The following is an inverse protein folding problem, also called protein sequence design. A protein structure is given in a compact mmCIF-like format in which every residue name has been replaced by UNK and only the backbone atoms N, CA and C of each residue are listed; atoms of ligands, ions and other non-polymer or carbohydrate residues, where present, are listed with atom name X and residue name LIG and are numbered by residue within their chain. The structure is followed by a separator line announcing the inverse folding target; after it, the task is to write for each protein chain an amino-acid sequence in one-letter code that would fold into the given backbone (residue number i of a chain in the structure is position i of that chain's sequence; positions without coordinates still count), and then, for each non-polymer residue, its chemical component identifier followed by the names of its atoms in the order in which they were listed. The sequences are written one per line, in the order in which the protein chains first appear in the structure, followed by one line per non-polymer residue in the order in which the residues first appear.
data_IF_209980558334
#
_entry.id   IF_209980558334
#
_cell.length_a   1.000
_cell.length_b   1.000
_cell.length_c   1.000
_cell.angle_alpha   90.00
_cell.angle_beta   90.00
_cell.angle_gamma   90.00
#
_symmetry.space_group_name_H-M   'P 1'
#
loop_
_entity.id
_entity.type
_entity.pdbx_description
1 polymer ?
#
# COMPACT_ATOMS: atom_id res chain seq x y z
N UNK A 1 -0.69 10.18 28.35
CA UNK A 1 -1.28 10.76 29.00
C UNK A 1 -2.48 10.15 30.03
N UNK A 2 -3.15 10.24 30.85
CA UNK A 2 -4.42 9.83 31.73
C UNK A 2 -5.18 9.30 31.13
N UNK A 3 -5.48 10.14 29.48
CA UNK A 3 -6.50 9.74 28.79
C UNK A 3 -6.18 8.47 27.98
N UNK A 4 -4.84 8.43 27.94
CA UNK A 4 -4.44 7.59 26.66
C UNK A 4 -4.64 5.61 28.14
N UNK A 5 -4.05 5.98 29.09
CA UNK A 5 -4.12 5.12 30.09
C UNK A 5 -5.55 4.29 30.44
N UNK A 6 -6.91 5.40 30.11
CA UNK A 6 -8.21 5.04 30.36
C UNK A 6 -8.35 4.32 29.19
N UNK A 7 -7.79 4.70 27.92
CA UNK A 7 -8.51 4.24 26.64
C UNK A 7 -7.33 2.87 26.39
N UNK A 8 -6.35 2.40 27.10
CA UNK A 8 -5.52 0.87 27.13
C UNK A 8 -6.63 0.23 27.63
N UNK A 9 -6.70 0.36 28.96
CA UNK A 9 -7.61 -0.22 29.80
C UNK A 9 -9.12 -0.71 29.10
N UNK A 10 -9.65 0.41 28.52
CA UNK A 10 -10.59 0.20 27.68
C UNK A 10 -11.05 -1.39 26.63
N UNK A 11 -9.60 -0.68 25.34
CA UNK A 11 -9.75 -1.71 24.56
C UNK A 11 -8.97 -2.95 24.95
N UNK A 12 -7.92 -3.02 26.11
CA UNK A 12 -7.65 -4.39 26.65
C UNK A 12 -9.25 -5.05 27.30
N UNK A 13 -10.36 -4.47 27.74
CA UNK A 13 -11.22 -4.88 28.24
C UNK A 13 -12.13 -5.22 27.08
N UNK A 14 -11.94 -5.24 26.03
CA UNK A 14 -12.76 -5.37 24.79
C UNK A 14 -12.27 -6.34 23.84
N UNK A 15 -10.73 -6.23 24.51
CA UNK A 15 -9.98 -7.17 23.89
C UNK A 15 -10.32 -8.86 24.55
N UNK A 16 -10.53 -8.66 26.04
CA UNK A 16 -10.96 -9.80 26.69
C UNK A 16 -12.50 -10.13 26.11
N UNK A 17 -13.15 -9.19 26.41
CA UNK A 17 -14.51 -9.48 25.58
C UNK A 17 -14.60 -10.07 24.58
N UNK A 18 -14.16 -10.91 23.83
CA UNK A 18 -14.42 -11.67 22.57
C UNK A 18 -15.44 -12.70 22.44
N UNK A 19 -16.54 -12.42 21.82
CA UNK A 19 -17.39 -13.50 21.61
C UNK A 19 -17.74 -13.73 20.49
N UNK A 20 -17.86 -15.46 20.51
CA UNK A 20 -18.29 -15.92 19.28
C UNK A 20 -19.27 -15.87 18.12
N UNK A 21 -19.46 -14.42 18.16
CA UNK A 21 -20.25 -13.87 17.20
C UNK A 21 -19.13 -13.40 16.05
N UNK A 22 -19.45 -13.81 14.53
CA UNK A 22 -19.08 -13.22 12.91
C UNK A 22 -18.90 -12.27 12.98
N UNK A 23 -20.05 -11.26 14.13
CA UNK A 23 -19.78 -9.50 13.63
C UNK A 23 -19.19 -8.87 15.20
N UNK A 24 -18.33 -9.54 16.08
CA UNK A 24 -17.43 -9.27 17.64
C UNK A 24 -16.20 -8.03 16.55
N UNK A 25 -15.57 -6.99 17.27
CA UNK A 25 -15.12 -6.60 16.56
C UNK A 25 -14.17 -7.25 16.97
N UNK A 26 -12.81 -6.99 16.08
CA UNK A 26 -11.57 -7.36 16.47
C UNK A 26 -10.36 -6.54 16.72
N UNK A 27 -9.83 -6.59 18.11
CA UNK A 27 -8.56 -5.31 18.05
C UNK A 27 -7.09 -6.54 17.95
N UNK A 28 -6.42 -5.44 17.08
CA UNK A 28 -5.19 -6.03 16.55
C UNK A 28 -3.95 -5.19 16.67
N UNK A 29 -2.81 -4.98 16.78
CA UNK A 29 -1.97 -3.97 16.88
C UNK A 29 -1.04 -4.55 15.77
N UNK A 30 -0.73 -3.56 14.96
CA UNK A 30 0.49 -3.71 13.94
C UNK A 30 1.77 -3.47 14.33
N UNK A 31 2.29 -4.44 13.86
CA UNK A 31 4.35 -3.61 13.60
C UNK A 31 4.30 -2.59 13.02
N UNK A 32 5.34 -1.64 12.90
CA UNK A 32 5.85 -0.60 12.22
C UNK A 32 5.92 -1.30 10.70
N UNK A 33 5.30 0.01 9.64
CA UNK A 33 5.22 -0.12 8.51
C UNK A 33 5.39 1.21 8.11
N UNK A 34 5.73 1.21 6.64
CA UNK A 34 5.38 2.26 5.30
C UNK A 34 4.23 2.02 4.69
N UNK A 35 4.22 2.79 4.14
CA UNK A 35 3.01 3.21 2.57
C UNK A 35 2.55 2.03 1.82
N UNK A 36 3.82 1.25 1.15
CA UNK A 36 3.91 0.19 0.58
C UNK A 36 3.49 -1.46 0.99
N UNK A 37 3.53 -1.46 2.54
CA UNK A 37 3.79 -2.48 3.83
C UNK A 37 2.18 -2.91 3.71
N UNK A 38 1.99 -4.13 4.03
CA UNK A 38 0.68 -4.71 4.61
C UNK A 38 0.64 -5.35 6.10
N UNK A 39 0.63 -3.94 6.89
CA UNK A 39 0.38 -4.43 8.11
C UNK A 39 -0.60 -4.96 8.88
N UNK A 40 -1.75 -5.70 8.39
CA UNK A 40 -3.00 -6.26 9.18
C UNK A 40 -3.11 -7.68 7.65
N UNK A 41 -2.86 -8.83 7.77
CA UNK A 41 -2.94 -9.56 6.70
C UNK A 41 -4.47 -10.18 6.39
N UNK A 42 -5.02 -10.28 5.44
CA UNK A 42 -6.22 -10.00 4.64
C UNK A 42 -7.07 -9.22 4.74
N UNK A 43 -6.39 -7.83 5.07
CA UNK A 43 -7.38 -6.72 5.19
C UNK A 43 -6.61 -5.61 3.71
N UNK A 44 -7.70 -5.40 3.23
CA UNK A 44 -7.40 -4.26 1.68
C UNK A 44 -6.46 -2.91 2.36
N UNK A 45 -5.33 -3.39 1.75
CA UNK A 45 -4.17 -1.99 2.53
C UNK A 45 -4.58 -0.74 1.86
N UNK A 46 -4.94 -0.66 0.68
CA UNK A 46 -4.77 0.61 0.18
C UNK A 46 -5.54 1.76 0.77
N UNK A 47 -6.56 1.39 1.07
CA UNK A 47 -7.49 1.99 1.45
C UNK A 47 -7.28 2.71 2.94
N UNK A 48 -6.99 1.82 3.65
CA UNK A 48 -6.05 1.95 5.22
C UNK A 48 -5.03 2.74 4.93
N UNK A 49 -3.81 2.53 4.17
CA UNK A 49 -2.64 3.67 4.21
C UNK A 49 -2.86 4.86 4.37
N UNK A 50 -3.89 4.62 3.19
CA UNK A 50 -4.42 6.34 2.79
C UNK A 50 -4.65 6.91 4.00
N UNK A 51 -5.65 6.61 4.28
CA UNK A 51 -6.31 7.15 6.24
C UNK A 51 -5.62 7.33 6.68
N UNK A 52 -4.53 6.56 7.05
CA UNK A 52 -3.28 6.34 8.48
C UNK A 52 -2.85 7.27 7.43
N UNK A 53 -1.91 7.39 6.73
CA UNK A 53 -1.10 8.34 6.46
C UNK A 53 -1.60 9.91 5.99
N UNK A 54 -2.45 10.21 6.02
CA UNK A 54 -3.30 11.55 5.74
C UNK A 54 -3.78 12.08 7.05
N UNK A 55 -3.78 11.30 8.46
CA UNK A 55 -4.35 11.29 9.42
C UNK A 55 -3.57 12.80 9.58
N UNK A 56 -4.45 14.10 10.35
CA UNK A 56 -4.11 15.29 10.58
C UNK A 56 -2.86 14.98 11.77
N UNK A 57 -1.66 16.73 11.94
CA UNK A 57 -0.69 16.17 13.20
C UNK A 57 -1.59 16.55 14.17
N UNK A 58 -1.36 15.81 15.06
CA UNK A 58 -1.89 15.57 16.75
C UNK A 58 -3.50 14.69 16.91
N UNK A 59 -3.60 14.44 15.76
CA UNK A 59 -4.70 12.89 15.81
C UNK A 59 -4.06 11.63 15.79
N UNK A 60 -4.98 10.98 16.96
CA UNK A 60 -4.37 9.73 16.94
C UNK A 60 -5.94 8.69 16.33
N UNK A 61 -6.99 9.18 16.48
CA UNK A 61 -8.06 8.91 15.63
C UNK A 61 -9.02 9.30 14.62
N UNK A 62 -9.08 8.49 13.46
CA UNK A 62 -10.26 9.02 12.68
C UNK A 62 -11.46 9.55 13.08
N UNK A 63 -11.83 10.61 12.48
CA UNK A 63 -13.35 11.29 12.73
C UNK A 63 -14.08 10.03 12.31
N UNK A 64 -13.89 9.23 11.50
CA UNK A 64 -15.70 8.68 11.18
C UNK A 64 -14.32 6.96 10.81
N UNK A 65 -15.29 6.05 11.16
CA UNK A 65 -14.87 4.66 10.62
C UNK A 65 -14.77 4.31 9.30
N UNK A 66 -13.79 3.77 8.92
CA UNK A 66 -13.30 3.58 7.67
C UNK A 66 -14.03 2.54 6.54
N UNK A 67 -14.14 2.42 5.74
CA UNK A 67 -14.96 1.32 5.08
C UNK A 67 -13.76 0.61 4.26
N UNK A 68 -13.71 -0.44 4.22
CA UNK A 68 -12.50 -1.24 3.64
C UNK A 68 -13.26 -2.98 2.83
N UNK A 69 -13.66 -2.22 1.59
CA UNK A 69 -14.69 -3.40 0.97
C UNK A 69 -15.42 -3.64 2.04
N UNK A 70 -15.85 -4.75 2.68
CA UNK A 70 -16.76 -5.53 3.38
C UNK A 70 -16.62 -4.63 4.80
N UNK A 71 -15.44 -4.81 5.26
CA UNK A 71 -14.88 -4.84 6.74
C UNK A 71 -14.60 -2.80 6.88
N UNK A 72 -15.27 -2.83 8.32
CA UNK A 72 -15.16 -1.17 8.87
C UNK A 72 -14.03 -1.04 9.97
N UNK A 73 -13.02 -0.39 9.84
CA UNK A 73 -11.83 -0.35 10.39
C UNK A 73 -12.24 1.10 11.06
N UNK A 74 -11.83 1.00 12.65
CA UNK A 74 -11.08 2.30 13.67
C UNK A 74 -9.94 1.91 13.67
N UNK A 75 -8.72 2.67 13.67
CA UNK A 75 -7.28 2.34 13.88
C UNK A 75 -6.84 3.70 15.06
N UNK A 76 -6.17 3.56 15.76
CA UNK A 76 -5.08 4.11 16.57
C UNK A 76 -3.56 4.18 16.37
N UNK A 77 -3.51 5.54 15.98
CA UNK A 77 -2.20 6.04 15.41
C UNK A 77 -1.23 6.07 17.20
N UNK A 78 -0.67 5.03 16.99
CA UNK A 78 0.09 4.83 18.82
C UNK A 78 1.45 5.96 18.25
N UNK A 79 2.27 5.44 17.01
CA UNK A 79 3.53 6.68 16.68
C UNK A 79 3.39 7.19 15.02
N UNK A 80 4.56 7.76 14.76
CA UNK A 80 4.31 8.67 13.40
C UNK A 80 5.75 9.51 13.51
N UNK A 81 6.56 8.33 12.59
CA UNK A 81 8.49 8.92 12.45
C UNK A 81 8.01 9.67 10.80
N UNK A 82 8.27 10.85 11.07
CA UNK A 82 8.53 11.52 9.76
C UNK A 82 10.03 11.76 9.10
N UNK A 83 10.04 11.06 7.66
CA UNK A 83 11.35 10.96 7.45
C UNK A 83 11.86 12.48 7.75
N UNK A 84 12.96 12.61 8.03
CA UNK A 84 14.34 13.20 8.79
C UNK A 84 15.33 13.25 7.37
N UNK A 85 15.22 14.47 7.14
CA UNK A 85 16.44 14.60 6.12
C UNK A 85 18.02 14.15 6.86
N UNK A 86 18.36 14.54 7.90
CA UNK A 86 19.39 13.52 8.11
C UNK A 86 19.78 12.37 7.82
N UNK A 87 18.73 11.54 8.23
CA UNK A 87 18.75 10.20 8.07
C UNK A 87 18.29 9.57 6.71
N UNK A 88 18.77 10.72 5.73
CA UNK A 88 19.10 10.61 4.48
C UNK A 88 21.07 10.56 3.99
N UNK A 89 21.53 9.77 4.81
CA UNK A 89 22.84 9.36 4.58
C UNK A 89 23.11 9.19 2.69
N UNK A 90 24.67 9.21 2.91
CA UNK A 90 25.53 8.70 1.47
C UNK A 90 24.91 7.64 1.42
N UNK A 91 24.73 6.53 1.84
CA UNK A 91 24.47 5.04 1.54
C UNK A 91 23.15 4.86 1.23
N UNK A 92 22.19 5.48 1.90
CA UNK A 92 20.45 5.45 1.35
C UNK A 92 20.57 6.42 -0.06
N UNK A 93 21.29 8.05 -0.22
CA UNK A 93 21.37 8.27 -1.56
C UNK A 93 22.09 7.68 -2.29
N UNK A 94 23.20 6.73 -2.19
CA UNK A 94 23.36 5.66 -3.01
C UNK A 94 23.03 4.55 -3.38
N UNK A 95 21.92 4.06 -2.92
CA UNK A 95 21.17 2.85 -3.08
C UNK A 95 20.09 3.03 -3.89
N UNK A 96 19.22 4.48 -3.70
CA UNK A 96 18.24 5.23 -3.99
C UNK A 96 18.36 5.89 -5.16
N UNK A 97 20.01 6.43 -5.85
CA UNK A 97 20.14 6.45 -7.29
C UNK A 97 20.68 5.38 -8.10
N UNK A 98 20.85 3.78 -7.47
CA UNK A 98 20.78 2.94 -8.08
C UNK A 98 19.53 2.01 -8.76
N UNK A 99 18.48 2.03 -7.94
CA UNK A 99 17.18 2.27 -7.84
C UNK A 99 16.58 2.47 -8.91
N UNK A 100 16.79 3.97 -9.11
CA UNK A 100 16.05 5.14 -9.85
C UNK A 100 16.39 4.94 -11.35
N UNK A 101 17.86 4.84 -11.34
CA UNK A 101 18.74 4.58 -12.44
C UNK A 101 18.78 3.21 -13.56
N UNK A 102 18.18 2.10 -12.93
CA UNK A 102 17.58 0.79 -12.95
C UNK A 102 16.24 1.49 -13.52
N UNK A 103 15.19 1.41 -13.09
CA UNK A 103 14.48 1.84 -13.72
C UNK A 103 13.82 3.01 -14.26
N UNK A 104 14.96 4.14 -14.70
CA UNK A 104 14.99 4.78 -16.07
C UNK A 104 15.75 4.32 -17.35
N UNK A 105 16.60 3.44 -17.24
CA UNK A 105 17.17 2.50 -17.95
C UNK A 105 16.19 1.56 -18.77
N UNK A 106 14.90 1.25 -17.90
CA UNK A 106 13.93 0.33 -18.12
C UNK A 106 12.93 1.30 -19.00
N UNK A 107 12.50 2.23 -18.23
CA UNK A 107 12.02 2.98 -19.00
C UNK A 107 11.97 3.71 -20.56
N UNK A 108 13.11 3.84 -20.35
CA UNK A 108 14.26 4.10 -21.86
C UNK A 108 13.94 3.10 -22.78
N UNK A 109 14.22 1.70 -22.45
CA UNK A 109 14.18 1.10 -22.96
C UNK A 109 12.51 0.47 -23.93
N UNK A 110 11.58 0.78 -23.03
CA UNK A 110 10.07 0.42 -23.03
C UNK A 110 9.91 1.12 -23.85
N UNK A 111 10.22 3.09 -23.95
CA UNK A 111 10.07 3.79 -24.80
C UNK A 111 10.77 3.60 -26.67
N UNK A 112 11.96 2.96 -26.52
CA UNK A 112 12.37 2.74 -27.69
C UNK A 112 11.74 1.80 -28.74
N UNK A 113 11.02 0.97 -27.91
CA UNK A 113 10.61 -0.47 -28.13
C UNK A 113 9.11 -0.04 -28.81
N UNK A 114 8.39 0.81 -28.49
CA UNK A 114 7.41 1.96 -28.63
C UNK A 114 7.44 2.39 -29.73
N UNK A 115 8.68 3.33 -30.07
CA UNK A 115 8.82 4.21 -31.20
C UNK A 115 9.10 3.23 -32.22
N UNK A 116 10.15 2.39 -32.06
CA UNK A 116 10.19 1.05 -33.00
C UNK A 116 9.16 0.43 -33.86
N UNK A 117 7.94 0.30 -32.71
CA UNK A 117 6.53 -0.26 -33.40
C UNK A 117 5.99 0.40 -33.84
N UNK A 118 5.67 1.79 -33.40
CA UNK A 118 5.01 2.79 -34.30
C UNK A 118 5.53 3.05 -35.77
N UNK A 119 6.86 3.22 -35.62
CA UNK A 119 7.81 3.41 -37.01
C UNK A 119 7.65 2.47 -37.88
N UNK A 120 7.36 0.85 -37.92
CA UNK A 120 7.49 -0.56 -38.13
C UNK A 120 5.87 -0.55 -38.74
N UNK A 121 5.06 -0.07 -37.80
CA UNK A 121 3.39 0.08 -38.55
C UNK A 121 3.07 1.12 -39.52
N UNK A 122 3.88 2.31 -38.87
CA UNK A 122 3.86 3.70 -40.30
C UNK A 122 4.22 3.04 -41.37
N UNK A 123 5.54 2.01 -41.22
CA UNK A 123 6.07 1.63 -43.01
C UNK A 123 5.30 0.24 -43.52
N UNK A 124 4.65 -0.46 -42.54
CA UNK A 124 3.94 -1.42 -42.87
C UNK A 124 4.83 -2.79 -43.01
N UNK A 125 5.48 -2.50 -42.37
CA UNK A 125 6.81 -3.47 -42.19
C UNK A 125 6.68 -4.35 -41.02
N UNK A 126 5.81 -4.53 -40.23
CA UNK A 126 5.53 -5.06 -39.12
C UNK A 126 4.60 -6.48 -39.76
N UNK A 127 5.06 -7.69 -40.15
CA UNK A 127 4.25 -9.34 -39.95
C UNK A 127 3.99 -9.50 -38.74
N UNK A 128 2.89 -9.04 -38.12
CA UNK A 128 2.19 -10.06 -37.29
C UNK A 128 1.60 -10.56 -37.10
N UNK A 129 2.37 -11.85 -37.33
CA UNK A 129 1.40 -13.75 -37.47
C UNK A 129 0.55 -13.59 -36.45
N UNK A 130 -1.07 -13.15 -36.85
CA UNK A 130 -2.07 -13.76 -36.11
C UNK A 130 -2.13 -15.09 -35.34
N UNK A 131 -1.91 -15.33 -33.78
CA UNK A 131 -1.77 -16.63 -33.46
C UNK A 131 -3.47 -17.31 -33.28
N UNK A 132 -3.32 -17.91 -34.58
CA UNK A 132 -4.94 -18.46 -34.44
C UNK A 132 -5.21 -19.33 -33.60
N UNK A 133 -6.00 -18.73 -32.55
CA UNK A 133 -6.98 -19.76 -31.80
C UNK A 133 -7.53 -21.11 -31.90
N UNK A 134 -7.11 -21.79 -32.47
CA UNK A 134 -7.43 -22.92 -32.97
C UNK A 134 -8.69 -23.36 -31.64
N UNK A 135 -10.03 -22.44 -31.34
CA UNK A 135 -10.52 -23.43 -30.76
C UNK A 135 -12.04 -24.53 -32.05
N UNK A 136 -11.13 -25.26 -32.24
CA UNK A 136 -12.07 -26.18 -33.12
C UNK A 136 -12.17 -27.53 -32.28
N UNK A 137 -12.94 -27.35 -31.21
CA UNK A 137 -13.90 -28.90 -30.97
C UNK A 137 -14.87 -28.23 -30.74
N UNK A 138 -15.55 -28.46 -31.72
CA UNK A 138 -17.07 -29.55 -31.92
C UNK A 138 -17.15 -30.85 -31.30
#
# INVERSE_FOLDING_TARGET
SKDDDAIDQRLSAAAEARGDSALTPTLEETTEFGRADTPVPGLSTAGLMGAVFELPEGQAFPEQPIKLGREWVIFRLIDRQRPDEESFTESVRQTTREVLETLKRKETVDLYIQQLRAKATEEDALRVKPLTTADERS
#
